data_IF_985122300165
#
_entry.id   IF_985122300165
#
_cell.length_a   1.000
_cell.length_b   1.000
_cell.length_c   1.000
_cell.angle_alpha   90.00
_cell.angle_beta   90.00
_cell.angle_gamma   90.00
#
_symmetry.space_group_name_H-M   'P 1'
#
loop_
_entity.id
_entity.type
_entity.pdbx_description
1 polymer ?
#
# COMPACT_ATOMS: atom_id res chain seq x y z
N UNK A 1 0.22 -9.74 -31.21
CA UNK A 1 1.69 -9.32 -29.99
C UNK A 1 2.61 -8.14 -30.54
N UNK A 2 2.86 -7.25 -29.61
CA UNK A 2 4.23 -6.28 -30.38
C UNK A 2 5.37 -7.37 -30.94
N UNK A 3 5.83 -7.05 -31.69
CA UNK A 3 7.35 -7.80 -31.53
C UNK A 3 8.37 -7.41 -31.38
N UNK A 4 8.40 -6.55 -30.48
CA UNK A 4 9.60 -5.80 -29.81
C UNK A 4 8.91 -6.55 -27.89
N UNK A 5 8.00 -6.63 -27.76
CA UNK A 5 7.12 -7.39 -26.14
C UNK A 5 7.96 -8.65 -26.89
N UNK A 6 7.37 -9.85 -27.58
CA UNK A 6 7.92 -10.65 -28.24
C UNK A 6 9.43 -11.39 -28.00
N UNK A 7 10.38 -10.21 -28.53
CA UNK A 7 11.71 -10.43 -28.66
C UNK A 7 12.43 -10.49 -27.13
N UNK A 8 12.16 -9.39 -26.34
CA UNK A 8 11.83 -9.33 -24.84
C UNK A 8 11.54 -10.31 -23.80
N UNK A 9 10.24 -11.04 -24.02
CA UNK A 9 10.10 -12.09 -23.62
C UNK A 9 10.97 -13.34 -24.55
N UNK A 10 10.98 -14.03 -25.47
CA UNK A 10 11.76 -14.47 -25.55
C UNK A 10 13.38 -14.84 -25.41
N UNK A 11 13.88 -13.81 -25.22
CA UNK A 11 15.57 -13.10 -24.64
C UNK A 11 15.51 -13.62 -22.98
N UNK A 12 13.97 -13.53 -22.39
CA UNK A 12 14.19 -13.29 -21.29
C UNK A 12 13.60 -15.24 -20.82
N UNK A 13 13.12 -16.21 -21.49
CA UNK A 13 12.99 -17.45 -22.05
C UNK A 13 14.21 -18.12 -21.77
N UNK A 14 15.41 -17.63 -22.96
CA UNK A 14 15.99 -18.18 -23.12
C UNK A 14 17.34 -18.03 -21.97
N UNK A 15 17.28 -17.08 -21.12
CA UNK A 15 17.70 -17.48 -19.44
C UNK A 15 18.13 -18.21 -19.12
N UNK A 16 18.97 -19.20 -19.30
CA UNK A 16 19.29 -20.58 -18.61
C UNK A 16 19.40 -20.61 -17.19
N UNK A 17 19.75 -19.69 -16.36
CA UNK A 17 20.02 -19.41 -15.51
C UNK A 17 18.89 -19.27 -14.41
N UNK A 18 18.77 -19.56 -13.29
CA UNK A 18 17.59 -19.04 -12.19
C UNK A 18 18.45 -18.09 -11.94
N UNK A 19 19.63 -17.85 -11.94
CA UNK A 19 20.50 -16.57 -11.31
C UNK A 19 20.01 -15.46 -12.15
N UNK A 20 20.48 -15.57 -13.58
CA UNK A 20 20.39 -15.01 -14.50
C UNK A 20 18.69 -13.85 -14.36
N UNK A 21 18.00 -14.86 -14.55
CA UNK A 21 16.70 -14.81 -14.15
C UNK A 21 16.56 -13.48 -13.31
N UNK A 22 17.11 -13.67 -11.41
CA UNK A 22 17.10 -13.14 -10.56
C UNK A 22 17.20 -11.92 -10.73
N UNK A 23 18.65 -11.95 -11.48
CA UNK A 23 19.41 -10.49 -11.35
C UNK A 23 18.35 -9.10 -12.46
N UNK A 24 18.01 -10.05 -12.99
CA UNK A 24 17.36 -9.04 -14.49
C UNK A 24 15.99 -8.46 -13.95
N UNK A 25 15.23 -9.47 -12.71
CA UNK A 25 14.18 -9.21 -11.91
C UNK A 25 14.63 -8.42 -11.12
N UNK A 26 15.94 -8.26 -10.26
CA UNK A 26 16.27 -6.63 -9.18
C UNK A 26 16.81 -5.30 -10.29
N UNK A 27 17.34 -5.70 -11.25
CA UNK A 27 17.18 -4.38 -12.26
C UNK A 27 15.96 -4.43 -12.91
N UNK A 28 15.08 -4.78 -13.24
CA UNK A 28 13.93 -4.33 -13.47
C UNK A 28 13.17 -3.58 -12.59
N UNK A 29 13.33 -3.83 -11.48
CA UNK A 29 12.67 -3.71 -9.53
C UNK A 29 13.59 -2.51 -9.72
N UNK A 30 14.71 -1.72 -9.73
CA UNK A 30 15.31 -0.49 -9.37
C UNK A 30 14.93 0.06 -10.27
N UNK A 31 14.89 -0.06 -12.00
CA UNK A 31 13.89 1.08 -12.82
C UNK A 31 13.06 1.29 -13.04
N UNK A 32 12.15 1.04 -12.36
CA UNK A 32 10.87 0.85 -11.85
C UNK A 32 10.62 1.76 -10.41
N UNK A 33 9.49 2.86 -11.14
CA UNK A 33 9.28 3.74 -10.04
C UNK A 33 8.68 3.38 -8.94
N UNK A 34 8.25 3.53 -7.61
CA UNK A 34 7.58 3.44 -6.57
C UNK A 34 5.98 2.81 -6.81
N UNK A 35 5.76 3.63 -7.00
CA UNK A 35 4.15 3.23 -7.74
C UNK A 35 3.78 1.90 -8.25
N UNK A 36 4.76 1.81 -9.48
CA UNK A 36 4.67 0.51 -10.42
C UNK A 36 5.23 -0.88 -9.88
N UNK A 37 5.82 -0.89 -8.34
CA UNK A 37 6.17 -1.75 -7.47
C UNK A 37 4.82 -2.19 -7.17
N UNK A 38 3.95 -1.30 -6.93
CA UNK A 38 2.84 -2.26 -6.02
C UNK A 38 1.90 -2.23 -7.03
N UNK A 39 1.89 -1.93 -8.31
CA UNK A 39 0.87 -3.14 -9.07
C UNK A 39 1.51 -4.61 -9.52
N UNK A 40 2.84 -4.78 -9.40
CA UNK A 40 3.37 -6.14 -9.66
C UNK A 40 3.19 -6.72 -8.14
N UNK A 41 3.23 -6.14 -6.71
CA UNK A 41 3.07 -7.04 -5.63
C UNK A 41 2.15 -7.62 -5.21
N UNK A 42 0.84 -7.01 -6.02
CA UNK A 42 -0.56 -6.62 -5.76
C UNK A 42 -0.75 -7.92 -6.19
N UNK A 43 -0.80 -8.51 -7.19
CA UNK A 43 -0.64 -9.54 -8.69
C UNK A 43 -0.27 -10.65 -7.99
N UNK A 44 1.02 -11.01 -7.08
CA UNK A 44 1.91 -11.94 -6.64
C UNK A 44 0.41 -12.66 -5.40
N UNK A 45 0.14 -11.81 -4.55
CA UNK A 45 -0.39 -12.30 -3.40
C UNK A 45 -2.13 -12.77 -3.80
N UNK A 46 -2.56 -12.91 -5.00
CA UNK A 46 -4.14 -13.21 -5.86
C UNK A 46 -4.21 -14.71 -5.67
N UNK A 47 -3.48 -15.69 -5.24
CA UNK A 47 -3.43 -16.78 -5.72
C UNK A 47 -3.27 -17.76 -4.15
N UNK A 48 -3.74 -17.41 -3.20
CA UNK A 48 -4.04 -18.65 -2.08
C UNK A 48 -5.42 -18.76 -1.34
N UNK A 49 -6.54 -19.30 -1.86
CA UNK A 49 -7.22 -19.79 -0.67
C UNK A 49 -7.46 -21.51 -1.44
N UNK A 50 -7.26 -22.32 -0.10
CA UNK A 50 -7.88 -23.68 -0.18
C UNK A 50 -7.61 -24.05 1.02
N UNK A 51 -8.95 -24.72 1.95
CA UNK A 51 -8.40 -25.18 3.53
C UNK A 51 -8.31 -26.58 3.30
N UNK A 52 -7.55 -27.15 4.31
CA UNK A 52 -7.51 -28.53 5.30
C UNK A 52 -6.35 -29.31 5.01
N UNK A 53 -5.32 -29.38 6.15
CA UNK A 53 -4.47 -30.75 6.19
C UNK A 53 -3.82 -31.77 6.10
N UNK A 54 -2.60 -31.00 5.94
CA UNK A 54 -1.97 -32.49 5.56
C UNK A 54 -0.75 -32.03 5.04
N UNK A 55 0.46 -31.72 5.73
CA UNK A 55 1.89 -31.61 4.59
C UNK A 55 2.14 -32.62 3.92
N UNK A 56 2.22 -32.10 2.63
CA UNK A 56 2.37 -32.84 1.32
C UNK A 56 2.98 -31.87 0.47
N UNK A 57 4.23 -31.67 0.13
CA UNK A 57 5.18 -30.99 -1.02
C UNK A 57 4.80 -31.30 -2.31
N UNK A 58 4.21 -31.27 -3.18
CA UNK A 58 3.47 -31.09 -4.36
C UNK A 58 4.59 -30.34 -5.22
N UNK A 59 5.22 -30.43 -6.19
CA UNK A 59 5.78 -29.21 -7.43
C UNK A 59 4.82 -28.14 -8.24
N UNK A 60 4.19 -26.87 -7.33
CA UNK A 60 3.39 -26.53 -8.30
C UNK A 60 4.45 -25.02 -8.74
N UNK A 61 4.35 -26.03 -9.98
CA UNK A 61 5.42 -24.79 -10.17
C UNK A 61 4.98 -24.62 -12.21
N UNK A 62 3.84 -25.06 -12.34
CA UNK A 62 3.07 -24.48 -13.94
C UNK A 62 2.08 -23.68 -13.56
N UNK A 63 1.01 -23.41 -12.93
CA UNK A 63 -0.18 -22.69 -12.75
C UNK A 63 0.27 -21.46 -12.73
N UNK A 64 1.53 -21.37 -11.27
CA UNK A 64 1.83 -19.73 -11.06
C UNK A 64 2.31 -18.93 -12.15
N UNK A 65 2.84 -19.74 -12.82
CA UNK A 65 4.30 -19.58 -13.72
C UNK A 65 3.51 -18.75 -14.85
N UNK A 66 2.75 -19.79 -15.28
CA UNK A 66 1.21 -19.30 -16.68
C UNK A 66 0.33 -17.91 -15.87
N UNK A 67 0.13 -17.53 -14.58
CA UNK A 67 -0.88 -16.64 -13.90
C UNK A 67 0.55 -15.20 -14.50
N UNK A 68 1.63 -15.73 -13.77
CA UNK A 68 2.62 -14.31 -13.86
C UNK A 68 2.86 -14.38 -15.18
N UNK A 69 2.94 -14.77 -15.68
CA UNK A 69 2.75 -14.72 -17.59
C UNK A 69 2.13 -14.05 -17.99
N UNK A 70 0.64 -14.19 -17.82
CA UNK A 70 -0.58 -13.25 -18.41
C UNK A 70 -0.43 -11.60 -17.65
N UNK A 71 -0.25 -11.75 -16.49
CA UNK A 71 -0.57 -10.72 -15.57
C UNK A 71 0.88 -9.75 -16.10
N UNK A 72 2.29 -10.04 -16.40
CA UNK A 72 3.20 -9.15 -16.71
C UNK A 72 2.95 -8.95 -18.24
N UNK A 73 2.29 -10.18 -19.15
CA UNK A 73 1.87 -9.35 -20.59
C UNK A 73 1.21 -8.37 -20.57
N UNK A 74 0.00 -8.20 -19.46
CA UNK A 74 -1.07 -7.36 -19.27
C UNK A 74 -0.38 -6.23 -18.95
N UNK A 75 0.69 -5.98 -17.88
CA UNK A 75 1.28 -5.11 -17.46
C UNK A 75 2.03 -4.25 -18.77
N UNK A 76 2.96 -4.90 -19.65
CA UNK A 76 3.99 -4.77 -20.35
C UNK A 76 2.74 -3.74 -21.79
N UNK A 77 1.65 -4.18 -21.92
CA UNK A 77 0.43 -3.68 -22.78
C UNK A 77 0.51 -2.29 -22.07
N UNK A 78 -0.02 -2.12 -20.74
CA UNK A 78 -0.23 -0.86 -19.92
C UNK A 78 0.90 -0.02 -20.68
N UNK A 79 1.59 -0.44 -20.12
CA UNK A 79 3.14 0.84 -19.78
C UNK A 79 3.65 1.41 -21.25
N UNK A 80 3.59 0.63 -22.19
CA UNK A 80 3.73 0.43 -24.24
C UNK A 80 2.40 1.79 -24.19
N UNK A 81 1.25 1.23 -23.78
CA UNK A 81 0.40 2.31 -24.29
C UNK A 81 0.45 3.63 -23.62
N UNK A 82 0.69 3.67 -22.20
CA UNK A 82 1.28 4.70 -21.31
C UNK A 82 2.48 5.49 -22.56
N UNK A 83 3.49 5.26 -22.61
CA UNK A 83 4.17 5.47 -23.40
C UNK A 83 4.01 6.18 -24.41
N UNK A 84 3.54 5.64 -25.20
CA UNK A 84 2.54 6.24 -26.85
C UNK A 84 1.64 7.28 -26.53
N UNK A 85 1.12 7.37 -25.28
CA UNK A 85 -0.29 8.27 -25.15
C UNK A 85 -1.62 7.40 -25.47
N UNK A 86 -1.66 6.62 -25.45
CA UNK A 86 -2.51 5.47 -26.24
C UNK A 86 -3.31 4.96 -25.07
N UNK A 87 -4.34 5.54 -24.43
CA UNK A 87 -4.74 4.85 -23.10
C UNK A 87 -5.88 4.31 -23.61
N UNK A 88 -6.42 3.45 -22.81
CA UNK A 88 -7.10 1.94 -22.63
C UNK A 88 -8.98 2.67 -22.87
N UNK A 89 -9.17 3.83 -22.10
CA UNK A 89 -10.02 4.93 -22.08
C UNK A 89 -10.14 6.10 -21.96
N UNK A 90 -10.91 7.19 -21.77
CA UNK A 90 -10.73 8.36 -21.18
C UNK A 90 -11.91 8.39 -20.73
N UNK A 91 -11.87 9.16 -19.53
CA UNK A 91 -13.34 9.41 -18.91
C UNK A 91 -13.46 10.89 -19.63
N UNK A 92 -14.21 11.42 -20.28
CA UNK A 92 -14.43 12.55 -21.07
C UNK A 92 -15.49 13.36 -20.08
N UNK A 93 -16.05 12.82 -19.13
CA UNK A 93 -16.81 13.75 -18.35
C UNK A 93 -16.07 13.61 -17.05
N UNK A 94 -15.71 14.30 -16.58
CA UNK A 94 -15.13 14.68 -15.01
C UNK A 94 -15.92 15.70 -14.34
N UNK A 95 -17.19 15.46 -13.73
CA UNK A 95 -18.42 16.09 -13.18
C UNK A 95 -17.23 16.60 -12.30
N UNK A 96 -16.72 16.04 -11.44
CA UNK A 96 -15.61 16.51 -10.63
C UNK A 96 -14.20 16.56 -10.82
N UNK A 97 -13.47 18.05 -11.10
CA UNK A 97 -12.30 18.02 -11.39
C UNK A 97 -10.96 18.89 -10.65
N UNK A 98 -10.96 18.29 -9.01
CA UNK A 98 -10.24 18.96 -8.65
C UNK A 98 -9.38 19.95 -9.29
N UNK A 99 -9.27 20.66 -8.70
CA UNK A 99 -8.60 22.30 -9.15
C UNK A 99 -7.11 22.13 -8.54
N UNK A 100 -6.12 22.07 -9.07
CA UNK A 100 -4.87 22.11 -8.26
C UNK A 100 -4.58 23.03 -7.40
N UNK A 101 -4.82 23.48 -5.98
CA UNK A 101 -4.12 24.26 -5.45
C UNK A 101 -2.60 24.62 -5.99
N UNK A 102 -2.41 26.30 -5.82
CA UNK A 102 -0.93 26.71 -6.18
C UNK A 102 -0.04 26.29 -5.61
N UNK A 103 -0.04 25.79 -4.43
CA UNK A 103 0.57 25.18 -3.35
C UNK A 103 1.20 23.52 -3.67
N UNK A 104 0.40 22.75 -4.76
CA UNK A 104 0.83 21.27 -4.84
C UNK A 104 -0.31 20.20 -4.17
N UNK A 105 -0.05 19.52 -4.64
CA UNK A 105 -1.07 17.65 -4.38
C UNK A 105 -1.01 17.88 -3.17
N UNK A 106 -1.01 18.48 -2.26
CA UNK A 106 -1.34 18.17 -0.62
C UNK A 106 -2.95 17.72 -1.21
N UNK A 107 -3.36 16.34 -0.24
CA UNK A 107 -4.15 16.09 -0.19
C UNK A 107 -5.19 15.17 -1.88
N UNK A 108 -4.42 15.00 -2.66
CA UNK A 108 -4.98 14.06 -3.72
C UNK A 108 -4.52 12.83 -3.38
N UNK A 109 -4.88 11.75 -3.47
CA UNK A 109 -4.91 10.32 -3.76
C UNK A 109 -5.59 9.30 -4.43
N UNK A 110 -5.10 8.02 -5.45
CA UNK A 110 -5.60 7.16 -6.01
C UNK A 110 -5.53 5.83 -5.87
N UNK A 111 -6.92 5.03 -5.76
CA UNK A 111 -6.43 3.92 -5.51
C UNK A 111 -7.63 2.83 -6.14
N UNK A 112 -6.96 1.96 -6.74
CA UNK A 112 -8.20 0.94 -7.41
C UNK A 112 -9.47 1.59 -7.73
N UNK A 113 -8.97 2.66 -9.36
CA UNK A 113 -9.92 3.11 -10.03
C UNK A 113 -11.30 4.75 -8.81
N UNK A 114 -10.26 4.72 -7.76
CA UNK A 114 -11.19 5.87 -7.14
C UNK A 114 -10.13 7.08 -7.03
N UNK A 115 -10.32 8.00 -6.93
CA UNK A 115 -9.50 8.84 -6.62
C UNK A 115 -9.99 9.60 -5.34
N UNK A 116 -9.69 10.32 -4.81
CA UNK A 116 -10.27 11.65 -4.00
C UNK A 116 -8.85 12.33 -3.56
N UNK A 117 -9.79 14.02 -2.92
CA UNK A 117 -9.25 14.72 -2.68
C UNK A 117 -9.96 15.58 -1.35
N UNK A 118 -9.04 16.17 -1.56
CA UNK A 118 -9.46 17.83 0.35
C UNK A 118 -10.03 18.86 -0.58
N UNK A 119 -11.20 18.98 -0.11
CA UNK A 119 -11.56 20.36 -0.35
C UNK A 119 -12.63 21.28 0.78
N UNK A 120 -11.68 22.36 1.00
CA UNK A 120 -11.93 22.31 2.45
C UNK A 120 -11.82 22.02 3.64
N UNK A 121 -13.09 21.68 4.50
CA UNK A 121 -12.89 20.69 5.36
C UNK A 121 -13.71 19.35 5.03
N UNK A 122 -13.79 19.01 3.88
CA UNK A 122 -14.29 17.65 3.11
C UNK A 122 -13.47 16.77 2.14
N UNK A 123 -13.70 15.77 2.28
CA UNK A 123 -12.85 14.61 1.88
C UNK A 123 -13.74 13.94 0.96
N UNK A 124 -13.62 13.89 -0.26
CA UNK A 124 -14.45 13.33 -1.53
C UNK A 124 -13.50 12.24 -2.27
N UNK A 125 -14.45 11.16 -2.46
CA UNK A 125 -14.25 9.94 -3.13
C UNK A 125 -14.79 9.57 -4.37
N UNK A 126 -14.11 9.85 -5.38
CA UNK A 126 -15.12 9.32 -6.86
C UNK A 126 -14.28 8.90 -7.15
N UNK A 127 -15.39 7.21 -7.33
CA UNK A 127 -15.03 6.16 -7.88
C UNK A 127 -15.08 6.14 -9.56
N UNK A 128 -14.33 5.99 -10.55
CA UNK A 128 -14.18 6.11 -12.00
C UNK A 128 -15.09 4.72 -12.67
N UNK A 129 -15.33 3.64 -11.70
CA UNK A 129 -16.33 2.72 -12.31
C UNK A 129 -17.50 2.72 -12.49
N UNK A 130 -17.80 3.51 -11.34
CA UNK A 130 -19.57 3.65 -11.09
C UNK A 130 -19.79 4.82 -11.45
N UNK A 131 -18.57 5.64 -11.34
CA UNK A 131 -19.35 7.11 -11.47
C UNK A 131 -20.44 8.07 -10.67
N UNK A 132 -19.76 7.97 -9.08
CA UNK A 132 -20.39 8.06 -7.68
C UNK A 132 -19.26 9.28 -6.76
N UNK A 133 -19.65 9.76 -6.63
CA UNK A 133 -18.96 10.52 -5.59
C UNK A 133 -19.86 10.57 -4.02
N UNK A 134 -19.06 10.06 -3.49
CA UNK A 134 -19.34 10.13 -2.15
C UNK A 134 -18.33 10.99 -1.21
N UNK A 135 -18.43 11.81 0.01
CA UNK A 135 -18.20 13.13 1.00
C UNK A 135 -17.84 12.64 2.64
N UNK A 136 -17.16 12.86 3.04
CA UNK A 136 -16.43 12.48 4.28
C UNK A 136 -16.75 13.67 4.94
N UNK A 137 -17.14 13.95 6.39
CA UNK A 137 -16.32 15.44 7.20
C UNK A 137 -16.21 14.72 8.52
N UNK A 138 -15.36 15.49 9.40
CA UNK A 138 -16.05 15.30 10.95
C UNK A 138 -16.82 16.02 11.41
N UNK A 139 -17.33 15.44 12.38
CA UNK A 139 -18.32 16.33 13.23
C UNK A 139 -18.13 18.01 13.44
N UNK A 140 -16.21 17.72 14.24
CA UNK A 140 -16.19 19.82 14.37
C UNK A 140 -15.28 20.30 12.83
N UNK A 141 -16.22 19.16 11.62
CA UNK A 141 -15.37 20.38 10.23
C UNK A 141 -14.08 20.44 10.22
N UNK A 142 -13.68 19.90 10.92
CA UNK A 142 -11.84 19.72 10.97
C UNK A 142 -11.19 19.73 8.98
N UNK A 143 -10.41 20.82 9.21
CA UNK A 143 -9.67 21.09 7.83
C UNK A 143 -8.21 19.68 7.95
N UNK A 144 -7.92 19.17 6.69
CA UNK A 144 -6.95 18.32 6.43
C UNK A 144 -6.03 18.28 5.75
N UNK A 145 -4.57 18.11 5.87
CA UNK A 145 -3.52 18.28 5.46
C UNK A 145 -3.17 16.93 4.69
N UNK A 146 -3.35 16.01 4.91
CA UNK A 146 -3.33 14.51 3.95
C UNK A 146 -3.97 13.62 3.60
N UNK A 147 -4.23 12.87 2.72
CA UNK A 147 -5.39 11.88 2.32
C UNK A 147 -4.37 10.92 2.31
N UNK A 148 -5.06 9.41 2.14
CA UNK A 148 -4.92 8.37 1.49
C UNK A 148 -5.95 7.52 1.54
N UNK A 149 -6.43 6.62 0.20
CA UNK A 149 -7.66 6.22 0.04
C UNK A 149 -6.83 4.84 -0.48
N UNK A 150 -7.96 3.94 -0.04
CA UNK A 150 -7.43 2.09 -0.21
C UNK A 150 -9.01 1.85 -1.23
N UNK A 151 -9.06 0.51 -1.65
CA UNK A 151 -10.28 0.02 -2.06
C UNK A 151 -11.24 -0.11 -0.59
N UNK A 152 -10.90 -0.03 0.50
CA UNK A 152 -12.21 -0.58 1.53
C UNK A 152 -12.03 1.32 2.21
N UNK A 153 -11.12 2.09 2.61
CA UNK A 153 -11.06 2.76 3.71
C UNK A 153 -10.71 4.37 2.66
N UNK A 154 -10.64 5.65 3.46
CA UNK A 154 -10.24 6.78 3.19
C UNK A 154 -9.63 7.46 4.62
N UNK A 155 -8.46 7.67 4.78
CA UNK A 155 -8.08 7.93 6.15
C UNK A 155 -7.17 9.52 5.82
N UNK A 156 -7.90 10.05 6.25
CA UNK A 156 -7.32 11.89 6.66
C UNK A 156 -6.67 12.48 7.75
N UNK A 157 -5.72 13.48 8.07
CA UNK A 157 -5.28 13.81 8.83
C UNK A 157 -5.56 15.21 9.24
N UNK A 158 -5.82 15.42 10.30
CA UNK A 158 -6.45 16.87 10.63
C UNK A 158 -5.22 18.45 10.44
N UNK A 159 -5.77 19.24 10.01
CA UNK A 159 -4.93 20.36 10.44
C UNK A 159 -4.87 21.08 11.50
N UNK A 160 -3.88 21.75 12.46
CA UNK A 160 -3.83 22.21 13.87
C UNK A 160 -4.68 21.89 14.67
N UNK A 161 -4.21 21.54 16.22
CA UNK A 161 -4.72 21.76 17.33
C UNK A 161 -5.03 20.10 17.69
N UNK A 162 -5.94 19.29 16.55
CA UNK A 162 -6.66 18.47 17.06
C UNK A 162 -5.14 16.57 16.92
N UNK A 163 -4.27 16.77 15.57
CA UNK A 163 -3.50 15.67 15.32
C UNK A 163 -4.26 14.27 15.66
N UNK A 164 -5.12 14.11 14.77
CA UNK A 164 -5.92 12.98 15.24
C UNK A 164 -5.86 12.64 13.14
N UNK A 165 -5.90 11.07 12.81
CA UNK A 165 -6.02 10.46 11.61
C UNK A 165 -7.14 9.98 11.75
N UNK A 166 -8.12 10.49 10.97
CA UNK A 166 -9.58 9.91 11.13
C UNK A 166 -9.65 9.33 9.68
N UNK A 167 -10.62 7.96 9.67
CA UNK A 167 -10.22 6.96 9.04
C UNK A 167 -12.34 6.76 9.16
N UNK A 168 -12.66 6.61 7.17
CA UNK A 168 -14.02 6.16 6.81
C UNK A 168 -13.82 5.26 6.14
N UNK A 169 -14.81 4.32 6.54
CA UNK A 169 -15.05 2.93 5.45
C UNK A 169 -16.32 3.33 3.98
N UNK A 170 -15.50 3.16 2.94
CA UNK A 170 -16.28 3.76 2.14
C UNK A 170 -17.21 2.85 1.64
N UNK A 171 -17.69 1.46 2.22
CA UNK A 171 -18.77 0.89 1.94
C UNK A 171 -20.10 1.30 3.50
N UNK A 172 -19.76 1.02 4.35
CA UNK A 172 -19.96 1.27 5.59
C UNK A 172 -20.83 2.32 6.31
N UNK A 173 -19.47 2.97 5.46
CA UNK A 173 -19.70 4.79 6.13
C UNK A 173 -19.61 5.00 7.87
N UNK A 174 -18.81 4.12 8.32
CA UNK A 174 -18.68 3.86 9.92
C UNK A 174 -17.04 4.43 9.68
N UNK A 175 -16.95 4.97 10.75
CA UNK A 175 -15.89 6.18 11.26
C UNK A 175 -15.19 5.69 12.82
N UNK A 176 -13.99 5.81 12.16
CA UNK A 176 -13.15 6.29 13.19
C UNK A 176 -12.01 6.65 13.70
N UNK A 177 -11.02 7.09 14.58
CA UNK A 177 -9.88 8.12 14.20
C UNK A 177 -9.31 7.67 15.67
N UNK A 178 -7.48 8.16 15.46
CA UNK A 178 -6.51 7.73 16.50
C UNK A 178 -5.47 8.74 16.78
N UNK A 179 -5.56 8.98 17.38
CA UNK A 179 -4.64 10.44 18.12
C UNK A 179 -2.97 9.95 17.16
N UNK A 180 -2.30 10.95 16.33
CA UNK A 180 -0.98 10.96 16.24
C UNK A 180 0.18 11.72 17.09
N UNK A 181 1.47 10.74 17.17
CA UNK A 181 2.49 11.54 17.96
C UNK A 181 2.78 12.89 17.55
N UNK A 182 3.11 12.79 15.96
CA UNK A 182 3.42 14.05 15.39
C UNK A 182 3.01 14.02 14.53
N UNK A 183 3.01 15.49 14.25
CA UNK A 183 2.47 15.50 12.46
C UNK A 183 3.85 15.59 10.97
N UNK A 184 5.19 14.98 11.70
CA UNK A 184 6.09 15.38 11.32
C UNK A 184 6.37 13.41 11.09
N UNK A 185 5.42 13.17 9.86
CA UNK A 185 5.75 11.48 9.65
C UNK A 185 6.25 11.74 8.28
N UNK A 186 7.54 10.50 8.16
CA UNK A 186 7.91 10.13 6.94
C UNK A 186 6.96 9.66 5.65
N UNK A 187 6.37 8.38 6.72
CA UNK A 187 5.37 7.49 5.18
C UNK A 187 3.96 7.78 6.22
N UNK A 188 2.93 7.67 4.93
CA UNK A 188 1.62 7.56 5.54
C UNK A 188 1.01 6.44 4.01
N UNK A 189 0.53 5.71 4.90
CA UNK A 189 -0.19 4.46 3.41
C UNK A 189 -1.20 4.12 4.21
N UNK A 190 -1.92 3.58 3.76
CA UNK A 190 -3.89 3.21 3.81
C UNK A 190 -3.52 1.70 2.34
N UNK A 191 -4.05 0.75 3.62
CA UNK A 191 -4.42 -0.68 2.46
C UNK A 191 -5.43 -1.74 3.20
N UNK A 192 -6.36 -2.16 2.23
CA UNK A 192 -7.82 -2.87 3.15
C UNK A 192 -7.97 -1.89 4.08
N UNK A 193 -8.36 -2.43 5.02
CA UNK A 193 -8.91 -1.97 6.27
C UNK A 193 -7.95 -1.17 6.98
N UNK A 194 -6.40 -1.47 6.81
CA UNK A 194 -5.18 -0.65 7.55
C UNK A 194 -4.85 0.52 6.89
N UNK A 195 -4.14 1.30 8.37
CA UNK A 195 -3.46 2.47 7.68
C UNK A 195 -2.39 2.57 8.71
N UNK A 196 -0.96 2.43 7.67
CA UNK A 196 0.48 2.76 8.88
C UNK A 196 1.08 3.98 8.86
N UNK A 197 2.06 4.29 9.50
CA UNK A 197 2.22 5.95 9.76
C UNK A 197 3.53 5.42 10.46
N UNK A 198 4.65 5.86 9.53
CA UNK A 198 6.05 5.90 10.17
C UNK A 198 6.44 7.50 10.64
N UNK A 199 7.65 7.52 11.79
CA UNK A 199 7.78 9.09 12.59
C UNK A 199 8.91 8.50 12.40
N UNK A 200 9.84 9.77 12.36
CA UNK A 200 11.32 10.27 12.32
C UNK A 200 11.65 9.93 14.11
N UNK A 201 12.51 8.95 14.33
CA UNK A 201 13.09 9.22 16.25
C UNK A 201 13.01 10.61 16.79
N UNK A 202 12.97 10.72 18.23
CA UNK A 202 13.19 11.83 18.52
C UNK A 202 14.82 12.53 18.56
N UNK A 203 15.50 11.70 18.69
CA UNK A 203 17.12 12.39 18.18
C UNK A 203 17.39 11.41 16.72
N UNK A 204 18.49 12.12 16.05
CA UNK A 204 19.47 11.21 14.58
C UNK A 204 19.39 10.29 14.49
N UNK A 205 19.77 10.02 15.51
CA UNK A 205 19.94 7.98 15.82
C UNK A 205 19.20 7.39 16.67
N UNK A 206 18.16 7.44 16.61
CA UNK A 206 17.05 7.09 17.26
C UNK A 206 16.34 6.06 16.54
N UNK A 207 15.24 5.18 17.17
CA UNK A 207 14.87 4.33 16.26
C UNK A 207 13.87 5.00 15.72
N UNK A 208 13.45 4.71 14.61
CA UNK A 208 12.01 5.03 13.92
C UNK A 208 10.93 4.57 14.24
N UNK A 209 9.62 5.08 14.69
CA UNK A 209 7.97 4.35 15.36
C UNK A 209 7.35 4.52 14.32
N UNK A 210 6.27 3.23 14.24
CA UNK A 210 5.62 2.61 12.99
C UNK A 210 4.59 2.75 14.29
N UNK A 211 3.11 3.24 13.76
CA UNK A 211 1.92 2.89 14.11
C UNK A 211 1.51 2.41 12.76
N UNK A 212 0.65 0.89 13.09
CA UNK A 212 -0.14 0.56 12.39
C UNK A 212 -1.44 0.53 13.29
N UNK A 213 -2.51 0.67 12.11
CA UNK A 213 -3.94 0.63 13.01
C UNK A 213 -5.32 0.21 11.84
N UNK A 214 -5.61 -0.25 12.65
CA UNK A 214 -6.95 -1.16 11.76
C UNK A 214 -8.19 -0.44 12.16
N UNK A 215 -9.06 -0.59 11.17
CA UNK A 215 -10.41 -0.16 11.23
C UNK A 215 -10.97 -1.22 12.27
N UNK A 216 -11.30 -2.17 11.94
CA UNK A 216 -12.44 -3.49 12.08
C UNK A 216 -11.51 -3.63 13.52
N UNK A 217 -10.87 -3.74 13.68
CA UNK A 217 -10.63 -3.86 15.69
C UNK A 217 -10.63 -2.45 16.44
N UNK A 218 -10.40 -1.73 15.81
CA UNK A 218 -10.14 -0.32 16.32
C UNK A 218 -8.51 -0.02 17.31
N UNK A 219 -7.86 -0.88 17.04
CA UNK A 219 -6.48 -1.55 17.73
C UNK A 219 -5.45 -0.79 16.61
N UNK A 220 -4.96 0.48 17.85
CA UNK A 220 -3.61 0.56 17.21
C UNK A 220 -1.86 0.26 17.79
N UNK A 221 -1.39 -0.45 16.72
CA UNK A 221 -0.22 -1.54 17.16
C UNK A 221 1.50 0.09 17.40
N UNK A 222 2.13 0.46 17.97
CA UNK A 222 2.87 0.94 17.85
C UNK A 222 4.31 0.06 17.89
N UNK A 223 5.14 -0.09 16.62
CA UNK A 223 6.69 -0.55 16.89
C UNK A 223 7.33 0.41 16.57
N UNK A 224 8.99 0.39 17.46
CA UNK A 224 10.23 0.89 17.00
C UNK A 224 11.48 -0.60 16.24
N UNK A 225 11.62 0.86 15.13
CA UNK A 225 12.26 -0.22 14.16
C UNK A 225 12.98 0.21 13.83
N UNK A 226 14.45 -0.42 13.12
CA UNK A 226 15.62 0.39 12.53
C UNK A 226 15.47 1.91 12.54
N UNK A 227 16.47 2.66 12.37
CA UNK A 227 16.70 3.77 12.16
C UNK A 227 16.97 3.92 10.35
N UNK A 228 16.26 4.86 9.45
CA UNK A 228 16.34 4.95 7.69
C UNK A 228 15.45 3.84 7.43
N UNK A 229 13.97 4.34 7.79
CA UNK A 229 12.79 3.91 6.70
C UNK A 229 12.88 4.05 5.33
N UNK A 230 13.07 3.31 4.10
CA UNK A 230 13.12 3.66 2.77
C UNK A 230 11.61 3.62 2.47
N UNK A 231 11.13 2.67 2.57
CA UNK A 231 9.98 2.49 1.84
C UNK A 231 8.81 1.88 3.68
N UNK A 232 7.55 1.69 3.39
CA UNK A 232 6.87 1.22 4.26
C UNK A 232 5.50 0.66 3.04
N UNK A 233 4.76 -0.75 3.26
CA UNK A 233 3.63 -0.59 2.75
C UNK A 233 2.56 -1.88 3.83
N UNK A 234 1.41 -1.94 3.50
CA UNK A 234 0.56 -3.33 4.64
C UNK A 234 0.50 -4.24 3.52
N UNK A 235 0.49 -5.09 3.71
CA UNK A 235 -0.21 -6.23 3.16
C UNK A 235 -1.47 -6.45 3.58
N UNK A 236 -2.59 -5.94 2.87
CA UNK A 236 -3.63 -6.12 3.23
C UNK A 236 -4.79 -7.29 3.95
N UNK A 237 -4.07 -8.14 2.92
CA UNK A 237 -4.82 -10.00 3.46
C UNK A 237 -4.28 -10.28 4.42
N UNK A 238 -2.32 -10.44 4.75
CA UNK A 238 -2.15 -10.81 6.15
C UNK A 238 -2.18 -9.84 7.26
N UNK A 239 -2.52 -8.55 7.07
CA UNK A 239 -2.07 -7.47 7.61
C UNK A 239 -0.70 -7.29 7.80
N UNK A 240 0.17 -7.65 7.49
CA UNK A 240 2.02 -7.83 7.60
C UNK A 240 2.32 -6.33 7.54
N UNK A 241 2.75 -5.88 8.27
CA UNK A 241 3.85 -4.79 7.60
C UNK A 241 5.06 -5.06 7.17
N UNK A 242 5.34 -4.21 5.95
CA UNK A 242 6.31 -4.42 5.09
C UNK A 242 6.90 -3.32 5.17
N UNK A 243 8.15 -3.27 5.79
CA UNK A 243 9.49 -1.87 5.89
C UNK A 243 10.79 -2.70 5.18
N UNK A 244 11.14 -1.51 4.41
CA UNK A 244 12.57 -1.74 3.64
C UNK A 244 12.93 -0.33 4.72
N UNK A 245 14.64 -1.46 5.13
CA UNK A 245 15.74 -0.01 5.29
C UNK A 245 17.06 0.01 4.87
N UNK A 246 17.25 1.13 4.76
CA UNK A 246 18.94 1.67 4.36
C UNK A 246 19.78 1.19 5.19
N UNK A 247 19.99 0.03 4.81
CA UNK A 247 21.72 -0.27 5.85
C UNK A 247 22.90 0.62 4.82
N UNK A 248 23.18 1.38 6.20
CA UNK A 248 24.57 2.03 5.76
C UNK A 248 25.73 0.87 6.07
N UNK A 249 26.19 0.10 4.90
CA UNK A 249 27.28 -0.81 4.50
C UNK A 249 28.78 0.25 4.61
N UNK A 250 29.50 -0.39 5.58
CA UNK A 250 30.45 0.01 5.87
C UNK A 250 31.71 -0.87 5.26
N UNK A 251 30.98 -1.91 4.72
CA UNK A 251 31.99 -2.85 3.91
C UNK A 251 30.99 -3.30 2.89
N UNK A 252 31.56 -3.63 1.24
CA UNK A 252 31.00 -3.62 0.35
C UNK A 252 30.48 -5.30 0.08
N UNK A 253 30.81 -5.94 1.09
CA UNK A 253 30.61 -7.37 0.90
C UNK A 253 29.22 -7.79 1.63
N UNK A 254 28.62 -6.86 2.34
CA UNK A 254 27.23 -7.77 3.45
C UNK A 254 26.39 -7.30 2.54
N UNK A 255 25.68 -8.73 2.24
CA UNK A 255 24.06 -8.30 1.72
C UNK A 255 22.80 -8.13 2.23
N UNK A 256 22.20 -7.46 1.34
CA UNK A 256 21.17 -6.58 1.70
C UNK A 256 19.69 -7.29 2.67
N UNK A 257 19.35 -7.01 3.72
CA UNK A 257 18.03 -7.32 4.52
C UNK A 257 17.37 -6.94 4.66
N UNK A 258 16.35 -7.92 4.03
CA UNK A 258 14.91 -7.58 4.01
C UNK A 258 14.58 -8.41 5.15
N UNK A 259 13.56 -7.29 6.09
CA UNK A 259 13.03 -7.98 7.17
C UNK A 259 11.75 -7.96 7.02
N UNK A 260 10.82 -8.86 7.03
CA UNK A 260 9.50 -9.12 7.24
C UNK A 260 9.09 -9.00 8.95
N UNK A 261 8.34 -8.67 9.42
CA UNK A 261 7.75 -8.62 10.91
C UNK A 261 6.34 -8.70 10.52
N UNK A 262 6.05 -10.55 10.99
CA UNK A 262 4.77 -10.78 11.16
C UNK A 262 3.53 -9.78 12.02
N UNK A 263 2.80 -8.94 12.03
CA UNK A 263 1.64 -8.61 12.81
C UNK A 263 1.44 -10.21 13.82
N UNK A 264 2.24 -10.38 14.93
CA UNK A 264 1.57 -11.08 15.77
C UNK A 264 0.00 -11.96 15.82
N UNK A 265 -0.14 -12.95 15.55
CA UNK A 265 -1.84 -13.37 16.10
C UNK A 265 -2.02 -13.26 17.42
N UNK A 266 -4.02 -12.70 18.27
CA UNK A 266 -3.37 -12.81 19.13
C UNK A 266 -3.87 -13.84 19.59
N UNK A 267 -3.08 -14.12 21.04
CA UNK A 267 -3.26 -15.23 21.61
C UNK A 267 -4.87 -15.61 22.84
N UNK A 268 -5.28 -16.50 22.22
CA UNK A 268 -6.49 -17.03 23.23
C UNK A 268 -6.36 -16.97 24.24
N UNK A 269 -7.29 -15.86 24.80
CA UNK A 269 -7.57 -15.49 26.37
C UNK A 269 -8.65 -16.89 26.86
N UNK A 270 -7.59 -17.30 27.73
CA UNK A 270 -8.80 -18.09 28.64
C UNK A 270 -9.90 -17.58 29.51
N UNK A 271 -10.37 -18.21 30.46
CA UNK A 271 -11.87 -18.27 30.17
C UNK A 271 -11.92 -17.50 32.10
N UNK A 272 -13.24 -16.69 32.00
CA UNK A 272 -14.08 -15.98 32.72
C UNK A 272 -13.63 -16.42 34.22
N UNK A 273 -13.34 -15.45 34.64
CA UNK A 273 -13.75 -15.00 36.45
C UNK A 273 -14.78 -14.18 36.53
N UNK A 274 -16.10 -14.34 36.63
CA UNK A 274 -16.87 -13.74 37.28
C UNK A 274 -17.02 -12.68 38.27
N UNK A 275 -17.84 -11.46 38.73
CA UNK A 275 -17.08 -10.23 39.29
C UNK A 275 -17.47 -10.36 41.13
N UNK A 276 -16.39 -9.72 41.83
CA UNK A 276 -17.07 -9.80 43.13
C UNK A 276 -16.97 -7.88 43.03
N UNK A 277 -18.35 -7.90 44.02
CA UNK A 277 -18.91 -6.77 44.45
C UNK A 277 -18.67 -5.52 44.52
#
# INVERSE_FOLDING_TARGET
>A
MDPEVLDILTRFKDLKSTSARRALYHLLLEQMHPYEWRDIYQKSTFSEESPDDGIVFYPLGYSAMLCASNAFTQYVKQRVRLERGQPISKVLDRPYSPIPNATGLVGLDFSHGSYGWIEDAMVYVHNLHSNTTQSFCTDNRDTFTALRISESIVAAITLHGSRFCYVWSIQTNDSAYFRLPSLNWKYFVARGMNVAMAFNGITASGPDSIIHWQLDCRVTHTFNTANKIAYLDVDPTSSTLITVHLERTLDPDTLMHVRCCPAMTPLPFGPHLAPWH
#
